data_IF_389821609771
#
_entry.id   IF_389821609771
#
_cell.length_a   1.000
_cell.length_b   1.000
_cell.length_c   1.000
_cell.angle_alpha   90.00
_cell.angle_beta   90.00
_cell.angle_gamma   90.00
#
_symmetry.space_group_name_H-M   'P 1'
#
loop_
_entity.id
_entity.type
_entity.pdbx_description
1 polymer ?
#
# COMPACT_ATOMS: atom_id res chain seq x y z
N UNK A 1 -7.70 8.92 2.88
CA UNK A 1 -6.89 8.69 4.10
C UNK A 1 -5.63 9.28 3.71
N UNK A 2 -5.04 10.16 5.40
CA UNK A 2 -3.83 10.79 4.71
C UNK A 2 -3.02 10.69 6.20
N UNK A 3 -1.87 10.13 5.61
CA UNK A 3 -0.97 9.80 6.60
C UNK A 3 -0.72 10.94 7.06
N UNK A 4 -0.35 10.66 8.90
CA UNK A 4 0.41 12.31 9.69
C UNK A 4 2.05 11.72 10.36
N UNK A 5 1.81 10.78 10.62
CA UNK A 5 3.04 10.33 10.87
C UNK A 5 2.91 8.60 11.55
N UNK A 6 4.51 7.99 11.32
CA UNK A 6 4.71 6.89 11.72
C UNK A 6 6.02 6.88 12.81
N UNK A 7 5.69 5.20 13.35
CA UNK A 7 6.43 4.99 14.26
C UNK A 7 6.60 3.42 13.51
N UNK A 8 7.83 2.94 13.45
CA UNK A 8 7.78 1.43 12.77
C UNK A 8 9.25 0.37 13.49
N UNK A 9 9.13 -0.77 14.19
CA UNK A 9 10.35 -1.25 14.59
C UNK A 9 10.45 -2.55 13.89
N UNK A 10 11.77 -3.22 13.78
CA UNK A 10 11.73 -5.06 12.89
C UNK A 10 12.62 -5.40 13.88
N UNK A 11 12.31 -6.40 15.05
CA UNK A 11 13.55 -6.80 16.05
C UNK A 11 13.95 -7.94 15.27
N UNK A 12 13.83 -8.39 14.24
CA UNK A 12 14.64 -9.68 13.34
C UNK A 12 15.93 -8.51 12.49
N UNK A 13 15.46 -7.22 12.30
CA UNK A 13 16.53 -6.55 11.09
C UNK A 13 17.47 -5.55 11.97
N UNK A 14 16.72 -5.00 13.28
CA UNK A 14 17.36 -3.83 14.28
C UNK A 14 17.03 -2.78 13.29
N UNK A 15 15.67 -2.57 12.18
CA UNK A 15 15.53 -1.61 12.04
C UNK A 15 14.36 -0.69 12.99
N UNK A 16 14.76 0.65 13.17
CA UNK A 16 13.78 1.36 14.04
C UNK A 16 13.69 2.62 13.22
N UNK A 17 12.63 2.54 13.23
CA UNK A 17 12.08 4.20 11.99
C UNK A 17 10.89 4.91 13.62
N UNK A 18 11.52 6.19 13.36
CA UNK A 18 10.90 6.93 15.01
C UNK A 18 10.28 8.28 14.29
N UNK A 19 9.59 8.79 14.83
CA UNK A 19 8.98 10.13 14.72
C UNK A 19 8.89 10.49 13.15
N UNK A 20 8.63 9.70 12.82
CA UNK A 20 8.18 10.09 10.76
C UNK A 20 6.98 10.98 10.64
N UNK A 21 7.12 12.42 10.27
CA UNK A 21 5.92 13.17 9.87
C UNK A 21 5.93 13.28 8.80
N UNK A 22 4.55 13.47 8.19
CA UNK A 22 4.48 13.93 6.67
C UNK A 22 3.30 14.78 6.61
N UNK A 23 3.40 15.57 5.59
CA UNK A 23 2.85 16.88 5.63
C UNK A 23 1.73 16.69 4.52
N UNK A 24 0.63 17.02 4.71
CA UNK A 24 -0.68 16.95 4.21
C UNK A 24 -1.09 16.93 2.72
N UNK A 25 -0.57 17.54 2.00
CA UNK A 25 -0.39 16.96 0.60
C UNK A 25 0.89 16.18 0.06
N UNK A 26 1.98 16.96 -0.64
CA UNK A 26 3.06 16.05 -0.92
C UNK A 26 4.33 16.00 0.37
N UNK A 27 4.81 14.95 0.25
CA UNK A 27 6.17 14.85 1.43
C UNK A 27 7.24 14.59 0.51
N UNK A 28 8.31 15.08 0.20
CA UNK A 28 9.41 14.91 -0.62
C UNK A 28 10.64 14.40 0.49
N UNK A 29 10.89 13.13 0.35
CA UNK A 29 12.41 12.08 1.36
C UNK A 29 13.38 12.37 0.39
N UNK A 30 14.09 13.33 1.11
CA UNK A 30 15.45 14.07 0.19
C UNK A 30 16.39 13.01 1.29
N UNK A 31 17.85 13.00 0.95
CA UNK A 31 19.05 12.58 1.72
C UNK A 31 19.81 11.56 0.34
N UNK A 32 21.08 10.85 1.17
CA UNK A 32 22.32 10.73 0.62
C UNK A 32 21.59 9.12 0.55
N UNK A 33 22.18 7.46 -0.32
CA UNK A 33 21.93 6.51 -0.60
C UNK A 33 22.39 6.04 0.92
N UNK A 34 21.35 4.98 0.85
CA UNK A 34 21.34 4.24 2.07
C UNK A 34 21.19 5.26 3.81
N UNK A 35 20.87 6.21 3.67
CA UNK A 35 19.85 6.59 4.87
C UNK A 35 18.74 6.36 5.66
N UNK A 36 18.04 5.48 4.77
CA UNK A 36 16.75 4.62 4.74
C UNK A 36 15.57 5.29 4.73
N UNK A 37 15.28 6.01 3.77
CA UNK A 37 14.03 6.54 2.84
C UNK A 37 13.44 5.51 2.20
N UNK A 38 13.73 4.09 1.77
CA UNK A 38 12.96 3.56 1.40
C UNK A 38 12.09 2.26 2.49
N UNK A 39 13.37 2.47 3.70
CA UNK A 39 12.71 1.83 4.63
C UNK A 39 11.24 2.66 5.21
N UNK A 40 11.25 3.48 5.16
CA UNK A 40 10.11 4.27 5.51
C UNK A 40 8.89 3.99 4.78
N UNK A 41 9.18 3.76 3.47
CA UNK A 41 8.45 3.54 2.20
C UNK A 41 7.57 1.79 2.36
N UNK A 42 8.77 1.38 2.95
CA UNK A 42 8.64 -0.17 3.22
C UNK A 42 8.09 -0.54 4.67
N UNK A 43 7.75 0.32 5.50
CA UNK A 43 7.11 0.55 6.39
C UNK A 43 5.75 0.99 6.40
N UNK A 44 5.15 1.64 5.81
CA UNK A 44 4.35 2.14 5.36
C UNK A 44 3.47 0.73 4.44
N UNK A 45 4.20 -0.12 3.35
CA UNK A 45 3.36 -0.97 3.01
C UNK A 45 3.18 -2.13 4.24
N UNK A 46 4.37 -2.16 5.15
CA UNK A 46 4.18 -3.46 6.00
C UNK A 46 2.74 -3.03 6.85
N UNK A 47 3.00 -1.97 7.13
CA UNK A 47 1.75 -1.32 8.15
C UNK A 47 0.55 -1.89 7.10
N UNK A 48 0.37 -1.30 6.06
CA UNK A 48 -0.76 -1.99 4.91
C UNK A 48 -1.30 -3.18 5.22
N UNK A 49 0.03 -4.06 4.56
CA UNK A 49 0.15 -5.57 5.02
C UNK A 49 -0.60 -6.40 6.08
N UNK A 50 -0.34 -5.85 6.97
CA UNK A 50 -0.51 -5.96 8.37
C UNK A 50 -2.33 -5.63 8.29
N UNK A 51 -2.88 -4.41 8.16
CA UNK A 51 -4.16 -3.70 8.22
C UNK A 51 -4.97 -4.79 7.36
N UNK A 52 -4.26 -5.25 6.06
CA UNK A 52 -5.05 -6.72 5.29
C UNK A 52 -5.15 -8.08 5.87
N UNK A 53 -4.59 -8.35 6.67
CA UNK A 53 -4.93 -9.64 7.53
C UNK A 53 -3.09 -10.02 7.61
N UNK A 54 -2.22 -9.51 7.02
CA UNK A 54 -1.08 -10.16 6.73
C UNK A 54 -0.57 -10.43 8.30
N UNK A 55 0.60 -11.69 8.78
CA UNK A 55 1.32 -11.35 9.83
C UNK A 55 2.54 -11.09 9.57
N UNK A 56 3.72 -9.95 10.15
CA UNK A 56 5.10 -10.01 10.38
C UNK A 56 6.15 -9.66 11.61
N UNK A 57 6.95 -10.83 11.69
CA UNK A 57 7.12 -11.45 12.71
C UNK A 57 8.36 -10.06 12.89
N UNK A 58 8.13 -10.13 14.13
CA UNK A 58 9.27 -8.96 15.10
C UNK A 58 8.50 -7.36 14.89
N UNK A 59 7.48 -7.44 14.05
CA UNK A 59 7.21 -6.14 13.96
C UNK A 59 5.99 -5.00 14.52
N UNK A 60 6.46 -4.07 15.07
CA UNK A 60 5.90 -2.93 15.55
C UNK A 60 5.64 -2.01 15.17
N UNK A 61 4.10 -1.50 15.66
CA UNK A 61 3.75 -0.34 14.08
C UNK A 61 3.33 0.96 15.39
N UNK A 62 2.96 2.10 14.64
CA UNK A 62 2.06 3.29 15.11
C UNK A 62 1.83 4.05 14.26
N UNK A 63 1.04 4.16 13.65
CA UNK A 63 0.99 5.23 12.65
C UNK A 63 -0.48 6.35 13.57
N UNK A 64 -0.47 7.29 12.74
CA UNK A 64 -1.44 8.51 13.03
C UNK A 64 -1.97 8.77 11.25
N UNK A 65 -3.01 9.11 11.13
CA UNK A 65 -3.75 9.12 9.88
C UNK A 65 -5.31 10.11 9.77
N UNK A 66 -5.70 10.86 9.19
CA UNK A 66 -7.15 10.62 9.17
C UNK A 66 -7.97 10.53 7.56
N UNK A 67 -8.93 10.20 8.24
CA UNK A 67 -10.43 9.19 6.84
C UNK A 67 -11.45 10.56 7.11
N UNK A 68 -11.67 11.62 6.08
CA UNK A 68 -12.24 12.50 6.13
C UNK A 68 -12.02 13.34 7.49
N UNK A 69 -13.08 13.66 8.56
CA UNK A 69 -13.13 14.42 9.38
C UNK A 69 -12.75 13.97 10.72
N UNK A 70 -12.44 12.88 10.58
CA UNK A 70 -12.13 11.75 11.86
C UNK A 70 -10.19 11.18 11.72
N UNK A 71 -10.09 11.79 13.17
CA UNK A 71 -8.78 11.13 13.26
C UNK A 71 -8.24 9.87 13.92
N UNK A 72 -7.20 8.96 13.58
CA UNK A 72 -7.00 7.32 14.10
C UNK A 72 -5.40 7.67 14.44
N UNK A 73 -5.51 6.60 15.49
CA UNK A 73 -3.83 6.42 16.04
C UNK A 73 -4.27 4.71 16.38
N UNK A 74 -3.27 4.04 15.61
CA UNK A 74 -3.12 2.54 15.54
C UNK A 74 -1.88 2.01 15.23
N UNK A 75 -1.88 1.35 16.60
CA UNK A 75 -0.83 0.87 17.23
C UNK A 75 -0.59 -0.95 17.57
N UNK A 76 0.35 -1.19 16.86
CA UNK A 76 0.25 -2.93 17.56
C UNK A 76 1.98 -3.03 17.59
N UNK A 77 1.91 -4.94 17.69
CA UNK A 77 3.44 -4.97 17.94
C UNK A 77 2.93 -6.99 17.24
N UNK A 78 3.76 -7.77 16.82
CA UNK A 78 3.78 -9.07 15.93
C UNK A 78 4.90 -9.45 17.56
N UNK A 79 4.44 -10.70 18.20
CA UNK A 79 5.31 -11.69 18.78
C UNK A 79 6.72 -11.71 18.18
N UNK A 80 7.96 -11.55 18.25
CA UNK A 80 8.92 -12.44 17.65
C UNK A 80 8.88 -13.74 17.74
N UNK A 81 9.20 -14.40 16.78
CA UNK A 81 9.59 -16.08 16.28
C UNK A 81 10.70 -16.45 16.62
N UNK A 82 11.50 -16.80 17.08
CA UNK A 82 12.87 -17.66 16.66
C UNK A 82 12.85 -17.91 15.14
N UNK A 83 13.17 -17.67 14.57
CA UNK A 83 13.36 -18.06 13.04
C UNK A 83 14.70 -19.35 12.85
N UNK A 84 13.64 -20.52 13.16
CA UNK A 84 14.90 -22.18 12.41
C UNK A 84 16.19 -21.43 11.90
N UNK A 85 17.33 -21.47 12.03
CA UNK A 85 18.72 -21.42 11.19
C UNK A 85 18.41 -21.55 9.28
N UNK A 86 17.71 -23.18 9.21
CA UNK A 86 17.30 -23.49 7.71
C UNK A 86 16.15 -22.77 7.08
N UNK A 87 15.21 -22.06 7.97
CA UNK A 87 14.43 -21.19 7.15
C UNK A 87 15.24 -19.77 6.60
N UNK A 88 15.89 -19.31 7.51
CA UNK A 88 16.75 -18.49 6.59
C UNK A 88 17.56 -18.86 5.68
N UNK A 89 18.44 -19.76 5.63
CA UNK A 89 18.87 -20.13 4.53
C UNK A 89 18.36 -20.13 3.56
N UNK A 90 17.10 -21.32 3.37
CA UNK A 90 15.98 -21.04 2.64
C UNK A 90 15.58 -19.79 1.72
N UNK A 91 15.50 -18.96 3.07
CA UNK A 91 14.69 -17.69 2.73
C UNK A 91 15.93 -16.65 1.69
N UNK A 92 17.22 -16.99 1.71
CA UNK A 92 17.99 -16.37 0.79
C UNK A 92 18.50 -16.72 -0.55
N UNK A 93 17.74 -18.18 -0.75
CA UNK A 93 17.76 -18.56 -2.31
C UNK A 93 16.52 -18.44 -2.49
N UNK A 94 15.26 -18.64 -2.44
CA UNK A 94 13.99 -17.87 -2.62
C UNK A 94 13.85 -16.37 -3.33
N UNK A 95 14.13 -16.32 -4.66
CA UNK A 95 13.45 -15.10 -5.00
C UNK A 95 12.24 -14.18 -4.53
N UNK A 96 11.18 -15.19 -4.26
CA UNK A 96 10.32 -14.63 -3.83
C UNK A 96 10.03 -13.79 -2.86
N UNK A 97 9.78 -12.57 -2.44
CA UNK A 97 9.64 -11.34 -1.19
C UNK A 97 8.43 -12.35 -0.75
N UNK A 98 8.59 -13.20 -0.23
CA UNK A 98 7.10 -13.52 0.55
C UNK A 98 8.23 -13.30 1.95
N UNK A 99 7.57 -11.65 2.22
CA UNK A 99 8.36 -11.57 3.81
C UNK A 99 7.38 -12.09 4.84
N UNK A 100 6.09 -12.53 4.39
CA UNK A 100 4.99 -12.26 5.01
C UNK A 100 4.15 -13.69 5.51
N UNK A 101 4.78 -14.68 5.77
CA UNK A 101 4.40 -15.78 5.99
C UNK A 101 4.76 -16.26 7.08
N UNK A 102 4.91 -15.41 8.09
CA UNK A 102 4.60 -15.65 9.51
C UNK A 102 3.38 -16.00 10.13
N UNK A 103 3.51 -17.05 11.10
CA UNK A 103 2.33 -17.53 12.04
C UNK A 103 2.79 -16.47 13.22
N UNK A 104 3.05 -15.41 12.80
CA UNK A 104 3.40 -14.50 14.16
C UNK A 104 2.14 -13.88 14.49
N UNK A 105 2.35 -13.68 16.03
CA UNK A 105 0.79 -13.98 17.07
C UNK A 105 0.79 -12.00 17.22
N UNK A 106 -0.49 -11.52 17.20
CA UNK A 106 -0.41 -10.22 17.68
C UNK A 106 0.20 -10.43 19.01
N UNK A 107 0.69 -9.76 19.61
CA UNK A 107 0.91 -9.79 21.21
C UNK A 107 -0.47 -8.40 21.78
N UNK A 108 -0.30 -7.26 20.84
CA UNK A 108 -1.16 -6.21 21.06
C UNK A 108 -1.22 -5.27 20.40
N UNK A 109 -2.94 -4.62 20.35
CA UNK A 109 -3.35 -3.97 18.98
C UNK A 109 -4.37 -2.52 20.12
N UNK A 110 -3.78 -1.54 19.36
CA UNK A 110 -4.47 -0.53 20.01
C UNK A 110 -5.22 0.26 18.58
N UNK A 111 -6.40 0.55 18.55
CA UNK A 111 -6.64 1.86 18.00
C UNK A 111 -7.63 2.55 18.17
N UNK A 112 -7.14 4.33 18.31
CA UNK A 112 -8.59 5.33 18.87
C UNK A 112 -9.07 5.84 17.14
N UNK A 113 -10.00 6.26 18.08
CA UNK A 113 -10.69 7.16 16.50
C UNK A 113 -11.39 8.46 17.75
N UNK A 114 -11.08 9.90 16.77
CA UNK A 114 -10.85 11.19 17.96
C UNK A 114 -10.53 11.00 19.27
N UNK A 115 -9.88 10.15 19.39
CA UNK A 115 -9.01 9.82 21.18
C UNK A 115 -10.04 8.97 21.85
N UNK A 116 -11.24 8.40 21.54
CA UNK A 116 -11.56 7.33 22.12
C UNK A 116 -11.32 5.81 21.26
N UNK A 117 -11.03 5.21 22.55
CA UNK A 117 -10.27 3.73 22.83
C UNK A 117 -11.14 2.89 22.25
N UNK A 118 -11.44 2.14 20.73
CA UNK A 118 -12.23 1.37 20.00
C UNK A 118 -11.92 -0.18 19.65
N UNK A 119 -10.50 -0.46 19.86
CA UNK A 119 -9.93 -1.14 20.32
C UNK A 119 -8.38 -1.34 21.00
N UNK A 120 -8.73 -2.75 21.77
CA UNK A 120 -7.70 -3.00 22.70
C UNK A 120 -7.56 -4.63 22.46
N UNK A 121 -6.52 -4.61 22.33
CA UNK A 121 -6.06 -5.97 22.32
C UNK A 121 -4.93 -6.79 22.70
N UNK A 122 -5.07 -7.64 23.73
CA UNK A 122 -3.84 -8.24 24.43
C UNK A 122 -3.66 -9.65 24.35
N UNK A 123 -2.77 -10.42 23.44
CA UNK A 123 -2.96 -11.22 22.88
C UNK A 123 -3.93 -11.80 21.99
N UNK A 124 -4.80 -13.22 22.93
CA UNK A 124 -6.11 -13.61 22.20
C UNK A 124 -7.31 -12.87 22.57
N UNK A 125 -7.08 -11.61 23.14
CA UNK A 125 -8.29 -10.97 24.12
C UNK A 125 -8.81 -9.78 23.05
N UNK A 126 -9.88 -9.50 23.18
CA UNK A 126 -10.16 -8.80 21.71
C UNK A 126 -11.60 -7.64 22.73
N UNK A 127 -10.91 -6.38 22.63
CA UNK A 127 -12.00 -5.31 23.70
C UNK A 127 -12.50 -4.37 21.95
N UNK A 128 -14.00 -4.71 22.09
CA UNK A 128 -14.15 -3.45 20.52
C UNK A 128 -15.45 -3.05 21.37
N UNK A 129 -15.19 -1.69 21.32
CA UNK A 129 -16.00 -0.39 21.91
C UNK A 129 -16.04 -0.91 23.22
N UNK A 130 -15.34 -1.16 23.99
CA UNK A 130 -15.81 -1.98 25.49
C UNK A 130 -16.42 -3.15 25.86
N UNK A 131 -16.40 -4.10 24.86
CA UNK A 131 -17.13 -5.41 24.36
C UNK A 131 -16.46 -6.48 24.91
N UNK A 132 -16.02 -7.01 25.24
CA UNK A 132 -15.29 -8.63 24.49
C UNK A 132 -15.83 -9.14 23.38
N UNK A 133 -15.06 -9.44 22.62
CA UNK A 133 -15.59 -10.11 21.12
C UNK A 133 -15.43 -11.79 21.35
N UNK A 134 -15.66 -12.05 20.05
CA UNK A 134 -15.36 -14.02 20.14
C UNK A 134 -14.09 -14.47 19.99
N UNK A 135 -13.43 -14.92 20.43
CA UNK A 135 -12.21 -15.15 19.88
C UNK A 135 -11.97 -14.94 18.12
N UNK A 136 -10.81 -14.45 17.94
CA UNK A 136 -11.35 -14.33 16.73
C UNK A 136 -9.41 -14.80 16.39
N UNK A 137 -8.72 -15.07 15.17
CA UNK A 137 -8.09 -15.16 14.49
C UNK A 137 -6.65 -14.32 15.14
N UNK A 138 -5.64 -14.97 15.85
CA UNK A 138 -4.28 -14.31 16.77
C UNK A 138 -3.39 -14.00 15.97
N UNK A 139 -3.14 -14.02 14.80
CA UNK A 139 -2.03 -13.53 13.67
C UNK A 139 -2.74 -12.99 12.69
N UNK A 140 -4.07 -12.38 12.86
CA UNK A 140 -4.48 -11.02 12.19
C UNK A 140 -4.79 -9.78 12.49
N UNK A 141 -4.40 -8.52 11.65
CA UNK A 141 -5.12 -7.47 12.75
C UNK A 141 -6.79 -7.10 12.83
N UNK A 142 -6.69 -6.74 13.93
CA UNK A 142 -8.88 -6.30 14.28
C UNK A 142 -8.99 -5.41 13.43
N UNK A 143 -8.37 -4.64 12.54
CA UNK A 143 -8.92 -4.17 11.14
C UNK A 143 -9.04 -5.33 10.04
N UNK A 144 -8.46 -5.94 10.15
CA UNK A 144 -8.96 -7.01 9.43
C UNK A 144 -10.14 -7.72 9.89
N UNK A 145 -10.21 -8.16 11.01
CA UNK A 145 -10.90 -9.06 11.18
C UNK A 145 -12.26 -8.61 11.56
N UNK A 146 -12.64 -7.40 12.00
CA UNK A 146 -13.41 -6.57 12.04
C UNK A 146 -13.81 -5.85 10.80
N UNK A 147 -13.37 -6.13 9.85
CA UNK A 147 -13.22 -5.30 8.68
C UNK A 147 -14.68 -5.21 7.96
N UNK A 148 -16.08 -5.65 8.60
CA UNK A 148 -17.72 -5.54 7.96
C UNK A 148 -18.04 -4.68 9.38
N UNK A 149 -17.40 -3.97 9.93
CA UNK A 149 -17.76 -3.14 11.15
C UNK A 149 -18.26 -1.51 10.56
N UNK A 150 -18.98 -1.07 11.21
CA UNK A 150 -19.40 0.56 10.52
C UNK A 150 -17.78 1.54 10.59
N UNK A 151 -17.44 1.36 11.50
CA UNK A 151 -16.30 1.89 11.99
C UNK A 151 -15.21 1.65 11.45
N UNK A 152 -14.73 0.68 11.00
CA UNK A 152 -13.37 0.13 10.56
C UNK A 152 -13.61 -0.10 9.26
N UNK A 153 -14.73 -0.50 8.21
CA UNK A 153 -14.72 -0.35 7.06
C UNK A 153 -14.07 0.67 6.01
N UNK A 154 -14.55 1.82 6.71
CA UNK A 154 -13.58 3.17 6.05
C UNK A 154 -12.00 2.83 6.02
N UNK A 155 -11.56 2.43 7.11
CA UNK A 155 -10.47 2.14 7.32
C UNK A 155 -9.35 1.31 6.65
N UNK A 156 -10.10 0.20 6.72
CA UNK A 156 -9.74 -1.55 5.91
C UNK A 156 -9.82 -0.62 4.64
N UNK A 157 -11.14 -0.37 3.62
CA UNK A 157 -11.06 0.06 2.78
C UNK A 157 -9.70 1.02 2.17
N UNK A 158 -9.52 2.38 2.91
CA UNK A 158 -8.73 3.72 3.05
C UNK A 158 -6.89 2.38 2.91
N UNK A 159 -6.31 1.51 3.83
CA UNK A 159 -5.65 0.69 3.52
C UNK A 159 -5.22 -0.03 2.25
N UNK A 160 -6.56 -0.34 1.90
CA UNK A 160 -6.42 -1.52 0.20
C UNK A 160 -6.08 0.04 -0.68
N UNK A 161 -6.29 1.33 -0.89
CA UNK A 161 -6.02 2.08 -1.96
C UNK A 161 -4.34 2.51 -1.78
N UNK A 162 -4.16 2.27 -0.47
CA UNK A 162 -2.18 2.70 -0.32
C UNK A 162 -1.68 1.51 -1.75
N UNK A 163 -0.16 2.33 -2.18
CA UNK A 163 -0.36 1.64 -3.36
C UNK A 163 1.41 2.35 -3.07
N UNK A 164 2.26 1.42 -3.57
CA UNK A 164 3.90 1.50 -3.82
C UNK A 164 4.25 1.61 -5.12
N UNK A 165 4.64 2.55 -5.92
CA UNK A 165 5.25 2.78 -7.05
C UNK A 165 6.89 2.67 -6.87
N UNK A 166 7.62 2.00 -7.96
CA UNK A 166 8.61 1.52 -7.63
C UNK A 166 9.45 1.66 -9.05
N UNK A 167 10.32 2.44 -9.20
CA UNK A 167 11.10 2.30 -10.28
C UNK A 167 11.33 0.32 -11.12
N UNK A 168 11.08 -0.20 -10.04
CA UNK A 168 10.88 -1.69 -11.00
C UNK A 168 9.84 -1.96 -11.06
N UNK A 169 9.11 -1.45 -11.32
CA UNK A 169 7.51 -1.29 -11.96
C UNK A 169 7.71 -1.20 -13.29
N UNK A 170 8.85 -0.58 -13.71
CA UNK A 170 9.42 0.03 -14.97
C UNK A 170 10.29 -1.02 -15.64
N UNK A 171 10.06 -2.45 -15.25
CA UNK A 171 10.90 -3.31 -16.20
C UNK A 171 9.71 -3.77 -17.69
N UNK A 172 10.38 -3.75 -18.62
CA UNK A 172 9.35 -4.16 -19.67
C UNK A 172 8.37 -5.07 -19.65
N UNK A 173 8.29 -5.58 -19.02
CA UNK A 173 6.98 -6.34 -18.85
C UNK A 173 6.02 -6.20 -17.55
N UNK A 174 6.26 -5.09 -17.01
CA UNK A 174 5.37 -4.67 -15.67
C UNK A 174 4.62 -3.71 -16.55
N UNK A 175 4.52 -3.04 -17.71
CA UNK A 175 3.79 -2.25 -18.76
C UNK A 175 3.16 -3.22 -19.59
N UNK A 176 2.88 -4.09 -19.36
CA UNK A 176 2.09 -4.87 -20.20
C UNK A 176 0.37 -5.55 -19.26
N UNK A 177 -0.46 -5.32 -19.98
CA UNK A 177 -1.81 -5.68 -19.49
C UNK A 177 -2.61 -6.33 -20.60
N UNK A 178 -3.53 -6.95 -19.93
CA UNK A 178 -4.43 -7.55 -20.78
C UNK A 178 -5.81 -6.60 -21.09
N UNK A 179 -5.71 -6.44 -22.71
CA UNK A 179 -6.47 -4.97 -22.88
C UNK A 179 -7.83 -5.07 -22.30
N UNK A 180 -8.07 -4.16 -21.58
CA UNK A 180 -9.42 -3.34 -21.34
C UNK A 180 -9.71 -2.12 -22.89
N UNK A 181 -8.97 -2.04 -23.64
CA UNK A 181 -8.78 -1.11 -24.60
C UNK A 181 -11.00 -0.64 -25.10
N UNK A 182 -11.55 -1.54 -24.55
CA UNK A 182 -12.79 -0.68 -25.05
C UNK A 182 -13.69 -0.88 -23.79
N UNK A 183 -13.18 -0.50 -22.64
CA UNK A 183 -14.01 0.12 -21.64
C UNK A 183 -14.18 1.30 -21.34
N UNK A 184 -15.40 1.61 -21.85
CA UNK A 184 -16.10 3.11 -21.25
C UNK A 184 -16.18 3.15 -19.81
N UNK A 185 -15.89 4.44 -19.24
CA UNK A 185 -15.97 4.43 -17.93
C UNK A 185 -17.07 5.87 -17.90
N UNK A 186 -18.35 6.02 -16.80
CA UNK A 186 -18.91 6.79 -16.47
C UNK A 186 -18.28 7.35 -16.32
N UNK A 187 -17.53 7.88 -14.79
CA UNK A 187 -16.87 9.06 -14.44
C UNK A 187 -14.80 8.53 -13.82
N UNK A 188 -14.38 9.33 -13.74
CA UNK A 188 -12.62 9.42 -13.65
C UNK A 188 -13.18 8.92 -12.13
N UNK A 189 -13.86 8.91 -11.34
CA UNK A 189 -13.87 8.41 -10.06
C UNK A 189 -13.22 6.22 -10.62
N UNK A 190 -14.41 6.05 -11.32
CA UNK A 190 -14.52 4.73 -12.36
C UNK A 190 -13.04 3.76 -12.38
N UNK A 191 -12.24 5.37 -13.51
CA UNK A 191 -10.66 4.89 -13.51
C UNK A 191 -10.12 4.56 -12.25
N UNK A 192 -10.11 5.89 -11.59
CA UNK A 192 -9.23 6.03 -10.40
C UNK A 192 -9.02 4.54 -9.42
N UNK A 193 -10.55 3.84 -9.62
CA UNK A 193 -10.73 2.61 -8.46
C UNK A 193 -10.16 1.41 -9.54
N UNK A 194 -9.92 1.39 -10.94
CA UNK A 194 -8.59 0.41 -11.09
C UNK A 194 -7.63 0.20 -10.25
N UNK A 195 -7.48 -0.99 -10.71
CA UNK A 195 -6.15 -2.06 -10.00
C UNK A 195 -5.22 -2.25 -11.24
N UNK A 196 -5.38 -1.46 -12.46
CA UNK A 196 -4.04 -2.29 -13.26
C UNK A 196 -3.40 -0.89 -13.07
N UNK A 197 -2.53 -1.13 -13.90
CA UNK A 197 -0.78 -0.42 -13.86
C UNK A 197 -1.11 1.56 -14.15
N UNK A 198 -0.25 1.95 -13.65
CA UNK A 198 0.05 3.37 -13.70
C UNK A 198 -0.19 3.90 -15.18
N UNK A 199 0.32 3.13 -16.21
CA UNK A 199 0.73 3.81 -17.56
C UNK A 199 -0.32 3.53 -17.93
N UNK A 200 -0.99 1.56 -17.41
CA UNK A 200 -2.83 1.77 -18.99
C UNK A 200 -3.38 2.38 -18.14
N UNK A 201 -3.34 3.51 -16.81
CA UNK A 201 -4.88 4.25 -16.64
C UNK A 201 -4.08 5.51 -16.70
N UNK A 202 -3.12 6.09 -16.75
CA UNK A 202 -2.84 7.29 -17.80
C UNK A 202 -2.94 7.52 -19.13
N UNK A 203 -2.89 5.98 -20.44
CA UNK A 203 -3.58 5.93 -21.30
C UNK A 203 -5.13 6.16 -21.56
N UNK A 204 -5.89 5.41 -20.53
CA UNK A 204 -7.38 5.10 -20.81
C UNK A 204 -7.81 6.88 -19.90
N UNK A 205 -7.19 6.94 -19.20
CA UNK A 205 -7.53 8.91 -19.05
C UNK A 205 -7.23 9.45 -20.10
N UNK A 206 -6.39 9.29 -20.72
CA UNK A 206 -5.58 10.31 -21.77
C UNK A 206 -7.15 10.38 -22.80
N UNK A 207 -7.60 9.03 -23.23
CA UNK A 207 -8.20 8.60 -24.13
C UNK A 207 -9.79 8.87 -24.25
N UNK A 208 -10.55 8.95 -22.75
CA UNK A 208 -11.20 8.75 -21.77
C UNK A 208 -11.83 10.26 -21.10
N UNK A 209 -10.81 11.02 -21.05
CA UNK A 209 -11.45 12.23 -20.06
C UNK A 209 -9.61 12.93 -19.86
N UNK A 210 -9.59 13.86 -21.14
CA UNK A 210 -8.82 14.63 -21.57
C UNK A 210 -8.41 15.49 -20.94
N UNK A 211 -9.20 16.45 -20.30
CA UNK A 211 -9.09 17.85 -19.22
C UNK A 211 -8.52 16.88 -18.05
N UNK A 212 -8.55 15.65 -17.41
CA UNK A 212 -8.38 15.54 -16.77
C UNK A 212 -7.04 14.87 -16.86
N UNK A 213 -6.59 14.66 -18.32
CA UNK A 213 -5.32 14.15 -18.56
C UNK A 213 -4.77 15.42 -18.39
N UNK A 214 -4.79 16.51 -19.12
CA UNK A 214 -4.39 17.66 -19.12
C UNK A 214 -3.76 18.17 -17.73
N UNK A 215 -4.85 18.40 -17.31
CA UNK A 215 -4.97 18.67 -15.70
C UNK A 215 -3.41 18.52 -15.02
N UNK A 216 -3.38 16.71 -15.47
CA UNK A 216 -2.51 15.43 -15.17
C UNK A 216 -1.06 16.10 -15.04
N UNK A 217 -0.94 16.55 -16.52
CA UNK A 217 0.22 16.74 -17.20
C UNK A 217 0.88 18.22 -16.91
N UNK A 218 0.63 19.34 -16.33
CA UNK A 218 0.08 20.50 -15.91
C UNK A 218 0.53 20.45 -14.68
N UNK A 219 0.24 19.72 -13.79
CA UNK A 219 1.46 19.38 -12.56
C UNK A 219 2.41 18.98 -12.76
N UNK A 220 2.61 17.90 -13.48
CA UNK A 220 3.61 17.07 -13.79
C UNK A 220 4.89 18.29 -14.24
N UNK A 221 4.74 19.13 -15.28
CA UNK A 221 4.88 19.66 -15.93
C UNK A 221 5.80 21.30 -14.57
N UNK A 222 4.91 21.53 -13.87
CA UNK A 222 5.06 22.12 -12.43
C UNK A 222 6.26 21.75 -11.84
N UNK A 223 6.20 20.65 -11.74
CA UNK A 223 7.58 19.96 -10.50
C UNK A 223 8.93 19.79 -11.67
N UNK A 224 8.46 19.21 -12.60
CA UNK A 224 9.37 19.78 -13.90
C UNK A 224 9.72 20.26 -15.10
N UNK A 225 9.68 21.48 -15.05
CA UNK A 225 9.63 22.81 -15.97
C UNK A 225 10.57 22.87 -17.11
N UNK A 226 11.41 21.32 -17.52
CA UNK A 226 12.16 21.35 -18.48
C UNK A 226 11.03 20.12 -19.63
N UNK A 227 10.54 19.83 -18.95
CA UNK A 227 9.20 18.94 -19.93
C UNK A 227 7.99 19.79 -20.70
N UNK A 228 8.21 19.57 -21.94
CA UNK A 228 7.12 19.91 -22.40
C UNK A 228 5.89 19.65 -22.98
N UNK A 229 5.90 17.93 -22.87
CA UNK A 229 5.05 17.56 -23.39
C UNK A 229 5.29 15.89 -22.85
N UNK A 230 3.85 15.42 -22.55
CA UNK A 230 3.65 14.14 -21.87
C UNK A 230 2.68 13.11 -22.76
N UNK A 231 3.72 12.05 -23.58
CA UNK A 231 2.40 10.94 -24.49
C UNK A 231 2.20 10.02 -24.01
N UNK A 232 1.57 9.20 -23.74
CA UNK A 232 0.80 7.78 -23.27
C UNK A 232 0.57 6.87 -24.80
N UNK A 233 1.42 6.18 -25.04
CA UNK A 233 1.39 5.34 -26.12
C UNK A 233 1.06 3.63 -25.46
N UNK A 234 0.36 3.28 -26.86
CA UNK A 234 -0.54 2.14 -26.21
C UNK A 234 0.17 0.82 -27.95
N UNK A 235 1.17 -0.13 -27.65
CA UNK A 235 1.56 -1.54 -28.45
C UNK A 235 0.85 -2.24 -28.56
N UNK A 236 0.31 -2.93 -29.41
CA UNK A 236 -0.32 -4.45 -29.26
C UNK A 236 0.95 -5.34 -29.23
N UNK A 237 0.48 -6.55 -28.66
CA UNK A 237 2.11 -7.33 -28.65
C UNK A 237 1.13 -8.10 -28.96
N UNK A 238 1.85 -9.06 -30.52
CA UNK A 238 1.28 -10.32 -30.94
C UNK A 238 2.43 -11.66 -30.47
N UNK A 239 1.58 -11.79 -29.03
CA UNK A 239 2.40 -12.89 -28.41
C UNK A 239 1.17 -13.94 -28.01
N UNK A 240 0.92 -15.08 -28.79
CA UNK A 240 0.30 -16.03 -28.67
C UNK A 240 -0.33 -16.83 -27.09
N UNK A 241 -1.91 -16.05 -26.93
CA UNK A 241 -1.82 -16.25 -25.07
C UNK A 241 -3.34 -17.58 -25.51
N UNK A 242 -2.75 -18.68 -24.60
CA UNK A 242 -4.43 -19.44 -24.72
C UNK A 242 -5.38 -19.44 -24.30
N UNK A 243 -5.90 -17.82 -24.38
CA UNK A 243 -6.74 -16.89 -23.97
C UNK A 243 -7.99 -16.67 -25.08
N UNK A 244 -6.96 -16.26 -26.01
CA UNK A 244 -7.48 -15.13 -27.36
C UNK A 244 -7.25 -13.73 -26.80
N UNK A 245 -7.18 -13.07 -25.75
CA UNK A 245 -7.17 -12.34 -25.25
C UNK A 245 -5.86 -11.34 -25.89
N UNK A 246 -6.03 -9.21 -26.54
CA UNK A 246 -5.04 -9.12 -26.78
C UNK A 246 -4.04 -8.61 -25.42
N UNK A 247 -2.84 -8.46 -25.61
CA UNK A 247 -2.26 -8.31 -24.79
C UNK A 247 -1.48 -6.45 -25.23
N UNK A 248 -1.53 -6.11 -24.69
CA UNK A 248 -1.09 -4.14 -24.91
C UNK A 248 0.52 -3.93 -23.85
N UNK A 249 1.23 -3.02 -24.82
CA UNK A 249 2.19 -2.65 -23.96
C UNK A 249 2.35 -1.32 -23.97
N UNK A 250 1.97 -0.67 -22.32
CA UNK A 250 2.00 0.85 -22.41
C UNK A 250 3.63 1.82 -22.47
N UNK A 251 3.81 2.48 -22.61
CA UNK A 251 5.23 3.45 -22.95
C UNK A 251 4.59 4.95 -22.66
N UNK A 252 5.51 5.52 -22.10
CA UNK A 252 5.53 7.02 -22.38
C UNK A 252 6.37 7.78 -22.94
N UNK A 253 6.13 8.58 -23.64
CA UNK A 253 7.26 9.51 -24.12
C UNK A 253 7.01 11.01 -23.63
N UNK A 254 7.88 11.24 -23.18
CA UNK A 254 8.68 13.35 -22.59
C UNK A 254 8.95 13.88 -23.85
N UNK A 255 9.02 14.96 -23.93
CA UNK A 255 9.22 15.87 -24.82
C UNK A 255 10.08 17.47 -24.25
#
# INVERSE_FOLDING_TARGET
>A
MKIKSINASYSSRKVNIQDVEFNKGLTLLVGASGVGKTQILDAICDIKTVALGESINGFSWQIEFSIDEHEYLWSGEFNGVEEDALARVQGLFSKSKSRNNSNARIKTEQLYIDSDLIIHREEEQIIFKGSPTLKLAPNESCIKLLQQENLITPIFESFKKVKLITSQDETPFANIAVGLNNQEFNSFNELRALTSHVLEKAYLCQNNFEDKFEDICEAYKEIFPFIKDIEIMQTELNIPNSDGKKLYQYMYRIH
#
